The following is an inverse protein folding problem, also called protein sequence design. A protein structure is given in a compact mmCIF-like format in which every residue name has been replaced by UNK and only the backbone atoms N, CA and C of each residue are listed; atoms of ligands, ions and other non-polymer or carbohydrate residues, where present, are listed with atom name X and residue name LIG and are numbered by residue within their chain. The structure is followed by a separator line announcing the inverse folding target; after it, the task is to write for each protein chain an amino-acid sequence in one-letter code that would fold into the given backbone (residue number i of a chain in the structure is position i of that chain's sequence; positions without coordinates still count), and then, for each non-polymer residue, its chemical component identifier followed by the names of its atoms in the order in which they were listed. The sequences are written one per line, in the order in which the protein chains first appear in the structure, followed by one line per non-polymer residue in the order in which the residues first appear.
data_IF_490917273516
#
_entry.id   IF_490917273516
#
_cell.length_a   1.000
_cell.length_b   1.000
_cell.length_c   1.000
_cell.angle_alpha   90.00
_cell.angle_beta   90.00
_cell.angle_gamma   90.00
#
_symmetry.space_group_name_H-M   'P 1'
#
loop_
_entity.id
_entity.type
_entity.pdbx_description
1 polymer ?
#
# COMPACT_ATOMS: atom_id res chain seq x y z
N UNK A 1 5.92 -31.28 33.63
CA UNK A 1 5.92 -29.48 32.29
C UNK A 1 6.12 -30.08 31.09
N UNK A 2 5.67 -30.61 30.33
CA UNK A 2 5.91 -31.03 28.86
C UNK A 2 5.71 -29.36 27.93
N UNK A 3 7.08 -29.28 27.63
CA UNK A 3 7.06 -28.22 26.48
C UNK A 3 6.30 -28.44 24.96
N UNK A 4 5.63 -27.46 24.68
CA UNK A 4 5.07 -27.34 23.35
C UNK A 4 5.70 -26.98 22.39
N UNK A 5 5.47 -27.40 20.97
CA UNK A 5 7.02 -27.61 20.31
C UNK A 5 6.10 -26.25 19.44
N UNK A 6 8.09 -25.42 19.23
CA UNK A 6 7.75 -23.92 19.02
C UNK A 6 7.06 -24.23 17.21
N UNK A 7 5.79 -23.57 17.38
CA UNK A 7 5.56 -23.48 15.71
C UNK A 7 5.84 -22.56 14.47
N UNK A 8 6.90 -21.63 15.40
CA UNK A 8 8.14 -21.21 14.15
C UNK A 8 8.59 -22.20 13.35
N UNK A 9 8.94 -23.05 14.07
CA UNK A 9 9.91 -24.57 13.33
C UNK A 9 8.90 -25.19 12.29
N UNK A 10 7.61 -25.30 12.46
CA UNK A 10 7.15 -25.92 11.41
C UNK A 10 6.86 -25.17 10.26
N UNK A 11 6.96 -23.93 10.29
CA UNK A 11 6.57 -22.51 9.08
C UNK A 11 8.05 -22.37 8.39
N UNK A 12 9.14 -22.88 8.83
CA UNK A 12 10.49 -22.23 8.13
C UNK A 12 11.14 -23.67 7.38
N UNK A 13 10.17 -24.83 7.95
CA UNK A 13 11.49 -26.02 7.53
C UNK A 13 10.56 -26.41 6.20
N UNK A 14 9.98 -25.40 5.54
CA UNK A 14 9.76 -25.94 3.56
C UNK A 14 10.18 -25.29 2.91
N UNK A 15 11.26 -26.11 2.09
CA UNK A 15 12.00 -25.27 1.39
C UNK A 15 10.91 -25.02 -0.08
N UNK A 16 11.30 -23.65 -0.20
CA UNK A 16 10.82 -22.77 -1.10
C UNK A 16 11.51 -22.95 -2.67
N UNK A 17 10.35 -22.93 -3.27
CA UNK A 17 11.10 -23.22 -5.51
C UNK A 17 12.03 -21.88 -5.42
N UNK A 18 13.57 -21.97 -5.50
CA UNK A 18 14.25 -21.46 -5.90
C UNK A 18 14.25 -21.29 -7.04
N UNK A 19 13.68 -19.39 -7.75
CA UNK A 19 13.29 -19.00 -9.19
C UNK A 19 14.83 -18.75 -9.61
N UNK A 20 15.23 -18.88 -10.54
CA UNK A 20 16.39 -18.48 -11.81
C UNK A 20 16.28 -16.76 -11.93
N UNK A 21 16.97 -16.07 -11.39
CA UNK A 21 17.22 -15.01 -11.79
C UNK A 21 17.46 -15.03 -13.67
N UNK A 22 16.44 -13.95 -13.86
CA UNK A 22 16.66 -13.64 -15.95
C UNK A 22 18.04 -12.35 -15.70
N UNK A 23 18.45 -13.09 -17.00
CA UNK A 23 19.91 -12.25 -17.94
C UNK A 23 18.78 -11.56 -18.63
N UNK A 24 19.52 -10.07 -18.16
CA UNK A 24 19.17 -8.87 -18.48
C UNK A 24 20.62 -7.86 -19.53
N UNK A 25 21.14 -8.83 -19.99
CA UNK A 25 22.27 -8.13 -21.04
C UNK A 25 21.21 -7.80 -22.72
N UNK A 26 21.77 -6.81 -22.82
CA UNK A 26 21.60 -5.75 -24.06
C UNK A 26 22.81 -5.84 -24.76
N UNK A 27 22.85 -6.47 -25.79
CA UNK A 27 23.84 -6.40 -26.64
C UNK A 27 23.96 -5.02 -27.32
N UNK A 28 24.66 -4.49 -26.68
CA UNK A 28 25.79 -3.03 -26.99
C UNK A 28 26.57 -4.05 -28.59
N UNK A 29 25.40 -3.11 -29.52
CA UNK A 29 26.17 -3.01 -30.98
C UNK A 29 27.00 -1.59 -31.23
N UNK A 30 28.04 -1.49 -30.99
CA UNK A 30 28.67 -0.06 -31.75
C UNK A 30 28.81 -0.55 -33.42
N UNK A 31 28.40 0.87 -33.67
CA UNK A 31 28.73 1.61 -35.31
C UNK A 31 29.50 2.40 -34.91
N UNK A 32 30.74 2.30 -35.62
CA UNK A 32 31.75 3.15 -36.35
C UNK A 32 31.63 3.82 -37.61
N UNK A 33 30.89 4.84 -37.71
CA UNK A 33 31.24 5.86 -38.78
C UNK A 33 32.19 6.84 -38.34
N UNK A 34 33.05 7.06 -38.76
CA UNK A 34 33.89 8.21 -39.15
C UNK A 34 33.62 9.08 -40.01
N UNK A 35 32.68 10.79 -39.91
CA UNK A 35 32.57 11.36 -40.90
C UNK A 35 33.15 13.22 -40.68
N UNK A 36 33.80 13.96 -40.81
CA UNK A 36 33.95 15.37 -41.08
C UNK A 36 32.69 16.23 -40.39
N UNK A 37 33.41 17.17 -39.37
CA UNK A 37 33.26 18.57 -40.12
C UNK A 37 32.25 19.24 -40.98
N UNK A 38 31.61 19.81 -40.27
CA UNK A 38 30.37 20.90 -40.17
C UNK A 38 29.87 21.37 -38.96
N UNK A 39 30.26 22.41 -37.94
CA UNK A 39 30.04 23.47 -37.13
C UNK A 39 28.62 23.87 -37.71
N UNK A 40 27.27 22.93 -37.45
CA UNK A 40 26.12 24.45 -37.34
C UNK A 40 26.55 25.33 -36.46
N UNK A 41 26.27 26.71 -36.91
CA UNK A 41 26.09 28.02 -35.89
C UNK A 41 24.70 27.67 -35.66
N UNK A 42 25.12 27.59 -33.91
CA UNK A 42 23.65 27.20 -33.11
C UNK A 42 22.98 28.72 -32.94
N UNK A 43 22.26 28.94 -33.81
CA UNK A 43 21.44 30.08 -33.66
C UNK A 43 20.46 29.21 -32.97
N UNK A 44 20.35 29.61 -31.64
CA UNK A 44 19.09 29.34 -30.66
C UNK A 44 17.96 30.39 -31.07
N UNK A 45 17.45 29.56 -31.74
CA UNK A 45 15.77 30.15 -32.25
C UNK A 45 15.41 29.07 -30.67
N UNK A 46 15.15 29.77 -29.48
CA UNK A 46 14.26 28.83 -28.86
C UNK A 46 12.87 28.45 -29.03
N UNK A 47 12.83 27.67 -29.36
CA UNK A 47 11.30 27.08 -29.72
C UNK A 47 10.47 27.50 -29.38
N UNK A 48 9.21 28.57 -29.22
CA UNK A 48 8.24 28.88 -28.39
C UNK A 48 7.53 27.78 -27.47
N UNK A 49 7.40 26.49 -27.73
CA UNK A 49 6.88 25.51 -27.04
C UNK A 49 8.20 24.93 -26.33
N UNK A 50 9.31 24.99 -26.37
CA UNK A 50 10.29 24.96 -25.47
C UNK A 50 10.73 25.80 -24.20
N UNK A 51 9.92 27.12 -24.62
CA UNK A 51 9.91 28.33 -23.54
C UNK A 51 8.84 27.78 -22.60
N UNK A 52 7.66 27.20 -23.21
CA UNK A 52 6.32 27.01 -22.60
C UNK A 52 6.41 25.76 -22.17
N UNK A 53 6.70 24.99 -22.28
CA UNK A 53 7.66 23.45 -21.28
C UNK A 53 8.53 24.02 -20.12
N UNK A 54 9.28 24.58 -20.29
CA UNK A 54 9.84 25.27 -19.08
C UNK A 54 9.35 25.81 -18.14
N UNK A 55 8.23 26.54 -18.44
CA UNK A 55 7.33 27.38 -17.65
C UNK A 55 6.33 26.32 -16.68
N UNK A 56 5.79 25.46 -17.43
CA UNK A 56 5.15 24.15 -17.15
C UNK A 56 5.74 23.41 -15.88
N UNK A 57 7.10 23.30 -15.94
CA UNK A 57 8.18 22.70 -15.42
C UNK A 57 8.21 23.19 -14.48
N UNK A 58 8.62 24.27 -14.14
CA UNK A 58 8.63 25.58 -13.02
C UNK A 58 7.34 25.64 -12.21
N UNK A 59 6.45 25.68 -12.96
CA UNK A 59 5.01 25.25 -12.15
C UNK A 59 4.78 24.37 -11.49
N UNK A 60 4.85 23.00 -12.46
CA UNK A 60 4.40 21.53 -11.24
C UNK A 60 5.21 21.67 -10.28
N UNK A 61 7.03 21.84 -10.30
CA UNK A 61 7.32 21.87 -8.95
C UNK A 61 7.29 22.87 -8.17
N UNK A 62 6.31 23.48 -8.36
CA UNK A 62 5.62 24.24 -6.94
C UNK A 62 4.60 24.06 -6.52
N UNK A 63 3.83 22.89 -7.23
CA UNK A 63 2.68 22.70 -6.83
C UNK A 63 2.83 20.65 -6.37
N UNK A 64 2.20 20.88 -5.39
CA UNK A 64 2.35 19.23 -3.81
C UNK A 64 2.46 18.08 -5.55
N UNK A 65 3.57 17.27 -4.62
CA UNK A 65 3.96 15.90 -5.58
C UNK A 65 3.33 14.94 -5.20
N UNK A 66 2.49 13.94 -5.92
CA UNK A 66 1.96 12.73 -5.73
C UNK A 66 3.04 12.00 -4.91
N UNK A 67 2.55 11.13 -3.96
CA UNK A 67 3.17 9.83 -3.11
C UNK A 67 2.74 8.58 -3.42
N UNK A 68 3.46 7.55 -3.66
CA UNK A 68 2.86 6.11 -3.65
C UNK A 68 1.07 6.11 -3.04
N UNK A 69 0.51 5.28 -3.64
CA UNK A 69 -0.97 4.85 -3.18
C UNK A 69 -0.80 4.34 -1.93
N UNK A 70 -1.13 4.51 -1.12
CA UNK A 70 -1.68 3.95 0.21
C UNK A 70 -2.86 3.02 0.23
N UNK A 71 -2.18 1.61 0.73
CA UNK A 71 -3.70 0.63 0.76
C UNK A 71 -4.47 0.70 2.12
N UNK A 72 -5.72 1.15 1.91
CA UNK A 72 -5.64 1.43 3.82
C UNK A 72 -7.58 0.64 3.45
N UNK A 73 -7.61 -0.14 4.74
CA UNK A 73 -8.39 -0.94 4.97
C UNK A 73 -9.45 -0.26 6.06
N UNK A 74 -10.40 -0.36 6.10
CA UNK A 74 -11.27 0.58 6.81
C UNK A 74 -12.53 -0.27 7.37
N UNK A 75 -12.89 -0.24 8.46
CA UNK A 75 -14.43 -0.81 9.07
C UNK A 75 -15.22 -0.33 8.19
N UNK A 76 -16.19 -1.51 7.73
CA UNK A 76 -17.49 -1.48 6.63
C UNK A 76 -17.70 -0.17 7.59
N UNK A 77 -18.52 0.45 8.89
CA UNK A 77 -19.38 1.34 9.00
C UNK A 77 -18.87 3.01 8.55
N UNK A 78 -17.48 2.78 9.13
CA UNK A 78 -16.45 3.98 9.53
C UNK A 78 -16.08 4.23 7.90
N UNK A 79 -16.17 2.68 7.04
CA UNK A 79 -16.08 3.28 5.20
C UNK A 79 -16.68 3.99 4.47
N UNK A 80 -18.11 3.87 4.92
CA UNK A 80 -19.22 4.09 4.47
C UNK A 80 -19.45 5.84 5.04
N UNK A 81 -19.28 5.98 5.85
CA UNK A 81 -19.54 7.64 6.56
C UNK A 81 -18.55 8.12 5.68
N UNK A 82 -17.20 7.53 5.84
CA UNK A 82 -16.41 8.66 4.97
C UNK A 82 -16.65 8.89 3.71
N UNK A 83 -17.02 7.81 3.29
CA UNK A 83 -17.52 8.00 1.71
C UNK A 83 -18.42 8.75 1.12
N UNK A 84 -19.55 8.82 2.40
CA UNK A 84 -20.67 10.00 2.36
C UNK A 84 -19.96 10.88 3.06
N UNK A 85 -19.12 11.52 3.83
CA UNK A 85 -19.07 12.82 4.08
C UNK A 85 -17.90 13.33 2.71
N UNK A 86 -17.00 12.54 2.37
CA UNK A 86 -16.07 12.70 1.02
C UNK A 86 -17.15 13.28 -0.14
N UNK A 87 -18.49 12.67 -0.79
CA UNK A 87 -19.22 13.02 -1.51
C UNK A 87 -19.82 14.13 -1.05
N UNK A 88 -20.23 14.46 -0.12
CA UNK A 88 -20.72 15.27 0.30
C UNK A 88 -20.30 16.81 0.28
N UNK A 89 -18.70 16.90 0.91
CA UNK A 89 -17.68 17.99 0.38
C UNK A 89 -16.96 17.80 -1.12
N UNK A 90 -17.21 17.29 -1.95
CA UNK A 90 -16.96 16.81 -3.46
C UNK A 90 -15.24 16.84 -3.26
N UNK A 91 -14.59 16.13 -2.25
CA UNK A 91 -13.14 15.73 -1.76
C UNK A 91 -12.95 14.11 -2.20
N UNK A 92 -11.67 13.64 -2.43
CA UNK A 92 -11.35 12.33 -2.64
C UNK A 92 -10.73 12.03 -0.83
N UNK A 93 -11.03 10.94 -0.30
CA UNK A 93 -10.58 10.30 0.95
C UNK A 93 -8.75 10.68 1.16
N UNK A 94 -8.26 10.46 0.09
CA UNK A 94 -6.76 10.74 0.25
C UNK A 94 -7.02 12.46 0.26
N UNK A 95 -7.03 13.33 -0.05
CA UNK A 95 -7.08 14.68 -0.01
C UNK A 95 -7.96 15.03 1.54
N UNK A 96 -8.48 14.46 1.92
CA UNK A 96 -9.56 14.77 3.39
C UNK A 96 -8.38 13.92 4.50
N UNK A 97 -7.64 12.88 4.32
CA UNK A 97 -6.85 12.62 5.31
C UNK A 97 -5.56 13.25 5.15
N UNK A 98 -4.95 14.04 4.00
CA UNK A 98 -3.95 15.11 4.00
C UNK A 98 -4.29 16.23 4.64
N UNK A 99 -5.62 16.89 4.12
CA UNK A 99 -6.30 17.91 5.47
C UNK A 99 -6.14 17.15 6.69
N UNK A 100 -6.83 16.23 7.20
CA UNK A 100 -6.63 16.10 8.76
C UNK A 100 -5.29 16.18 9.22
N UNK A 101 -4.13 15.66 8.69
CA UNK A 101 -2.67 15.35 9.29
C UNK A 101 -2.57 16.86 9.26
N UNK A 102 -2.20 18.14 8.17
CA UNK A 102 -2.04 19.27 8.21
C UNK A 102 -2.45 19.86 9.59
N UNK A 103 -4.46 19.74 9.56
CA UNK A 103 -4.72 20.42 10.98
C UNK A 103 -4.44 19.81 11.90
N UNK A 104 -4.38 18.94 11.88
CA UNK A 104 -3.95 18.03 13.61
C UNK A 104 -2.08 18.62 13.90
N UNK A 105 -1.43 18.76 13.37
CA UNK A 105 -0.18 19.24 13.59
C UNK A 105 -0.47 20.65 14.60
N UNK A 106 -1.15 21.85 14.46
CA UNK A 106 -2.06 22.78 14.87
C UNK A 106 -2.15 22.26 15.94
N UNK A 107 -3.35 21.37 16.64
CA UNK A 107 -3.51 20.70 17.89
C UNK A 107 -3.39 19.57 18.05
N UNK A 108 -2.33 19.67 19.23
CA UNK A 108 -1.66 18.48 19.64
C UNK A 108 -2.86 17.78 20.68
N UNK A 109 -3.35 18.72 21.31
CA UNK A 109 -4.56 17.31 22.69
C UNK A 109 -5.56 17.13 21.87
N UNK A 110 -5.80 17.17 20.52
CA UNK A 110 -6.94 16.58 19.66
C UNK A 110 -6.07 15.58 18.93
N UNK A 111 -4.82 15.54 18.51
CA UNK A 111 -4.15 14.55 18.20
C UNK A 111 -3.88 13.41 18.67
N UNK A 112 -3.40 13.79 20.43
CA UNK A 112 -3.67 12.63 21.67
C UNK A 112 -4.50 11.80 21.53
N UNK A 113 -5.85 12.29 21.74
CA UNK A 113 -7.18 11.90 21.74
C UNK A 113 -7.35 11.10 20.58
N UNK A 114 -7.04 11.44 19.24
CA UNK A 114 -7.25 10.42 18.16
C UNK A 114 -6.28 9.09 17.91
N UNK A 115 -4.91 9.48 18.18
CA UNK A 115 -3.97 8.45 18.60
C UNK A 115 -4.60 7.21 19.85
N UNK A 116 -5.25 7.64 21.18
CA UNK A 116 -5.62 6.81 22.16
C UNK A 116 -6.84 5.91 21.34
N UNK A 117 -7.99 6.51 20.95
CA UNK A 117 -9.18 6.13 19.95
C UNK A 117 -8.54 4.76 19.19
N UNK A 118 -7.27 5.61 18.31
CA UNK A 118 -7.06 4.48 17.27
C UNK A 118 -6.15 3.32 17.78
N UNK A 119 -5.61 3.10 18.58
CA UNK A 119 -4.91 2.45 19.61
C UNK A 119 -6.53 1.31 20.15
N UNK A 120 -7.47 1.80 20.88
CA UNK A 120 -8.31 1.24 21.05
C UNK A 120 -8.97 0.20 20.41
N UNK A 121 -9.28 0.71 18.78
CA UNK A 121 -9.82 0.03 17.55
C UNK A 121 -8.68 -0.74 17.14
N UNK A 122 -7.47 -0.54 17.25
CA UNK A 122 -6.52 -1.61 17.14
C UNK A 122 -6.51 -2.71 17.96
N UNK A 123 -6.56 -2.51 18.92
CA UNK A 123 -6.76 -3.67 19.88
C UNK A 123 -8.49 -4.63 19.65
N UNK A 124 -9.47 -3.68 19.65
CA UNK A 124 -10.67 -3.96 18.88
C UNK A 124 -10.80 -5.43 17.69
N UNK A 125 -9.77 -4.72 16.63
CA UNK A 125 -9.46 -5.68 15.48
C UNK A 125 -8.84 -6.76 15.73
N UNK A 126 -7.74 -6.78 16.49
CA UNK A 126 -7.29 -8.02 16.88
C UNK A 126 -7.94 -8.96 17.52
N UNK A 127 -8.86 -8.92 18.34
CA UNK A 127 -9.67 -9.81 19.17
C UNK A 127 -10.09 -10.18 18.13
N UNK A 128 -11.05 -9.31 17.20
CA UNK A 128 -12.19 -9.89 16.60
C UNK A 128 -11.39 -10.92 15.47
N UNK A 129 -9.90 -11.13 15.04
CA UNK A 129 -9.37 -11.37 14.01
C UNK A 129 -8.88 -13.04 14.96
N UNK A 130 -8.56 -13.44 15.93
CA UNK A 130 -8.68 -14.53 17.48
C UNK A 130 -10.09 -14.91 17.19
N UNK A 131 -10.92 -14.02 17.78
CA UNK A 131 -12.39 -14.45 17.86
C UNK A 131 -12.63 -15.24 16.33
N UNK A 132 -12.54 -14.54 15.18
CA UNK A 132 -12.68 -15.41 13.81
C UNK A 132 -11.81 -16.42 13.48
N UNK A 133 -10.46 -16.86 13.56
CA UNK A 133 -10.24 -17.83 13.79
C UNK A 133 -10.14 -19.23 14.68
N UNK A 134 -10.64 -18.47 16.39
CA UNK A 134 -11.38 -19.85 16.93
C UNK A 134 -12.49 -20.32 16.09
N UNK A 135 -13.85 -19.07 15.91
CA UNK A 135 -14.73 -19.83 15.12
C UNK A 135 -14.57 -20.80 14.12
N UNK A 136 -13.24 -20.42 13.07
CA UNK A 136 -13.36 -21.23 12.31
C UNK A 136 -12.61 -22.54 12.12
N UNK A 137 -12.15 -22.35 13.49
CA UNK A 137 -10.99 -23.73 14.26
C UNK A 137 -12.58 -25.01 14.84
N UNK A 138 -13.48 -24.21 15.57
CA UNK A 138 -14.60 -24.76 16.49
C UNK A 138 -15.27 -25.48 15.21
N UNK A 139 -15.94 -24.52 14.59
CA UNK A 139 -16.92 -25.15 13.22
C UNK A 139 -16.22 -26.03 12.28
N UNK A 140 -14.50 -26.64 12.37
CA UNK A 140 -14.36 -27.75 11.67
C UNK A 140 -14.39 -28.34 12.71
N UNK A 141 -14.18 -28.69 13.89
CA UNK A 141 -13.72 -29.51 14.96
C UNK A 141 -15.37 -30.19 15.25
N UNK A 142 -16.23 -29.60 15.28
CA UNK A 142 -17.61 -29.66 15.74
C UNK A 142 -18.47 -30.48 13.88
N UNK A 143 -18.26 -30.09 13.11
CA UNK A 143 -18.57 -30.40 12.05
C UNK A 143 -18.18 -31.88 12.02
N UNK A 144 -16.35 -31.93 12.52
CA UNK A 144 -16.53 -33.05 11.82
C UNK A 144 -16.48 -34.71 12.65
N UNK A 145 -17.31 -34.05 14.19
CA UNK A 145 -17.82 -35.09 15.06
C UNK A 145 -19.21 -34.94 15.04
N UNK A 146 -20.33 -34.61 13.79
CA UNK A 146 -21.34 -35.16 13.53
C UNK A 146 -21.43 -35.98 12.78
N UNK A 147 -20.15 -36.80 11.85
CA UNK A 147 -20.48 -37.49 10.73
C UNK A 147 -20.29 -39.03 11.29
N UNK A 148 -19.46 -38.86 12.55
CA UNK A 148 -19.28 -40.51 13.06
C UNK A 148 -19.95 -41.22 14.02
N UNK A 149 -21.54 -40.70 14.34
CA UNK A 149 -22.70 -41.18 14.57
C UNK A 149 -23.43 -42.18 13.95
N UNK A 150 -23.13 -42.47 12.60
CA UNK A 150 -23.98 -43.07 11.82
C UNK A 150 -23.93 -44.11 11.36
N UNK A 151 -22.68 -44.82 11.97
CA UNK A 151 -21.92 -46.39 11.44
C UNK A 151 -22.20 -47.50 12.70
N UNK A 152 -23.60 -47.68 13.38
CA UNK A 152 -23.76 -48.91 13.83
C UNK A 152 -24.31 -49.68 12.54
N UNK A 153 -23.61 -50.92 12.42
CA UNK A 153 -24.47 -52.28 11.94
C UNK A 153 -24.12 -53.29 13.04
#
# INVERSE_FOLDING_TARGET
MTESPDIRSILTSKSRAKVTPRDASLKSMQSASETALIQPQNREIEDPEMAEVKRLQTELERLPQMGKRLAVHLEQTVRSELMQLCEQAEVTPEIFIEAMVVTLQTEPELLAKIIQEAQKRLRQRKQAGVIRRTLAMMEKYVGEGKSEKGKTL
#
